data_IF_651201906889
#
_entry.id   IF_651201906889
#
_cell.length_a   1.000
_cell.length_b   1.000
_cell.length_c   1.000
_cell.angle_alpha   90.00
_cell.angle_beta   90.00
_cell.angle_gamma   90.00
#
_symmetry.space_group_name_H-M   'P 1'
#
loop_
_entity.id
_entity.type
_entity.pdbx_description
1 polymer ?
#
# COMPACT_ATOMS: atom_id res chain seq x y z
N UNK A 1 -13.15 29.27 -19.70
CA UNK A 1 -13.05 28.10 -19.55
C UNK A 1 -12.09 27.92 -18.16
N UNK A 2 -11.40 28.52 -17.60
CA UNK A 2 -10.53 28.85 -16.82
C UNK A 2 -11.13 28.56 -15.19
N UNK A 3 -12.78 28.50 -14.87
CA UNK A 3 -13.47 28.03 -13.90
C UNK A 3 -13.75 26.91 -13.77
N UNK A 4 -13.44 25.97 -14.78
CA UNK A 4 -13.90 24.35 -15.00
C UNK A 4 -12.77 23.63 -14.83
N UNK A 5 -11.09 24.06 -14.93
CA UNK A 5 -10.27 23.40 -14.35
C UNK A 5 -9.75 23.94 -13.49
N UNK A 6 -10.31 24.75 -12.53
CA UNK A 6 -10.77 25.26 -11.00
C UNK A 6 -11.22 23.71 -10.18
N UNK A 7 -11.71 22.92 -10.72
CA UNK A 7 -12.86 22.40 -9.96
C UNK A 7 -12.00 21.02 -9.67
N UNK A 8 -12.54 20.72 -8.07
CA UNK A 8 -12.01 19.27 -8.16
C UNK A 8 -12.18 18.07 -8.58
N UNK A 9 -12.74 17.85 -9.47
CA UNK A 9 -13.21 16.75 -10.47
C UNK A 9 -11.92 17.02 -11.43
N UNK A 10 -11.56 17.96 -12.05
CA UNK A 10 -10.72 18.74 -13.14
C UNK A 10 -9.21 17.98 -12.46
N UNK A 11 -9.00 18.36 -11.51
CA UNK A 11 -7.79 18.07 -10.69
C UNK A 11 -7.52 16.54 -10.36
N UNK A 12 -9.06 15.64 -10.02
CA UNK A 12 -9.20 14.49 -10.32
C UNK A 12 -8.94 13.53 -11.85
N UNK A 13 -9.20 14.52 -12.54
CA UNK A 13 -9.20 13.88 -13.79
C UNK A 13 -8.01 13.87 -14.80
N UNK A 14 -7.07 15.00 -14.03
CA UNK A 14 -5.46 15.14 -14.29
C UNK A 14 -4.86 14.63 -13.93
N UNK A 15 -4.61 13.97 -12.78
CA UNK A 15 -4.38 12.94 -12.02
C UNK A 15 -4.44 11.79 -11.79
N UNK A 16 -5.87 11.10 -12.08
CA UNK A 16 -5.83 9.67 -13.57
C UNK A 16 -5.48 9.66 -14.60
N UNK A 17 -5.50 10.49 -15.66
CA UNK A 17 -4.66 10.36 -16.55
C UNK A 17 -3.30 10.52 -16.37
N UNK A 18 -2.60 11.21 -15.49
CA UNK A 18 -1.00 10.93 -14.98
C UNK A 18 -0.96 9.67 -14.56
N UNK A 19 -1.81 8.44 -13.36
CA UNK A 19 -1.87 7.66 -13.35
C UNK A 19 -2.13 6.65 -14.86
N UNK A 20 -3.00 6.86 -14.96
CA UNK A 20 -3.25 6.29 -17.14
C UNK A 20 -1.88 5.89 -17.32
N UNK A 21 -1.40 7.35 -17.64
CA UNK A 21 -0.05 7.13 -18.29
C UNK A 21 1.17 6.47 -17.87
N UNK A 22 1.11 6.47 -16.59
CA UNK A 22 2.48 5.80 -16.12
C UNK A 22 1.77 4.19 -15.99
N UNK A 23 0.34 3.85 -16.01
CA UNK A 23 0.40 2.32 -16.16
C UNK A 23 0.71 1.49 -17.63
N UNK A 24 -0.12 2.51 -19.14
CA UNK A 24 -0.06 2.33 -19.88
C UNK A 24 1.76 2.24 -20.40
N UNK A 25 2.48 2.90 -19.90
CA UNK A 25 4.10 2.72 -20.02
C UNK A 25 4.28 1.34 -19.24
N UNK A 26 4.48 1.35 -18.03
CA UNK A 26 4.43 0.00 -17.93
C UNK A 26 3.74 -1.31 -18.03
N UNK A 27 2.61 -1.16 -18.68
CA UNK A 27 2.11 -2.51 -19.74
C UNK A 27 2.76 -2.97 -20.77
N UNK A 28 3.72 -1.28 -21.56
CA UNK A 28 4.10 -1.67 -23.01
C UNK A 28 5.74 -1.80 -22.93
N UNK A 29 6.10 -1.66 -21.27
CA UNK A 29 7.61 -2.36 -21.10
C UNK A 29 7.40 -3.59 -20.47
N UNK A 30 6.28 -4.45 -20.13
CA UNK A 30 6.51 -5.74 -19.70
C UNK A 30 6.17 -5.64 -17.89
N UNK A 31 5.90 -4.91 -17.58
CA UNK A 31 5.87 -4.27 -16.13
C UNK A 31 7.47 -4.49 -15.81
N UNK A 32 8.89 -3.96 -16.89
CA UNK A 32 9.65 -3.84 -16.22
C UNK A 32 10.04 -2.14 -15.29
N UNK A 33 9.20 -1.23 -16.15
CA UNK A 33 9.29 0.23 -15.70
C UNK A 33 8.07 -0.18 -14.48
N UNK A 34 8.14 0.36 -13.48
CA UNK A 34 7.08 0.71 -12.52
C UNK A 34 6.04 1.69 -13.07
N UNK A 35 4.86 1.34 -12.51
CA UNK A 35 3.62 2.60 -13.29
C UNK A 35 3.60 3.84 -12.50
N UNK A 36 3.88 3.72 -10.99
CA UNK A 36 4.12 4.52 -10.17
C UNK A 36 5.36 5.54 -10.34
N UNK A 37 6.37 4.87 -10.89
CA UNK A 37 7.64 5.70 -11.49
C UNK A 37 7.51 6.46 -12.37
N UNK A 38 6.64 6.18 -13.55
CA UNK A 38 6.50 6.72 -14.85
C UNK A 38 5.13 7.72 -14.60
N UNK A 39 4.41 7.65 -13.61
CA UNK A 39 3.92 9.11 -12.89
C UNK A 39 4.52 9.82 -12.68
N UNK A 40 5.18 9.86 -11.10
CA UNK A 40 6.10 10.63 -10.72
C UNK A 40 7.10 10.84 -11.75
N UNK A 41 7.94 11.20 -12.77
CA UNK A 41 8.40 11.28 -13.56
C UNK A 41 7.31 12.42 -14.35
N UNK A 42 6.20 11.88 -14.57
CA UNK A 42 5.70 12.52 -15.38
C UNK A 42 4.80 13.80 -14.77
N UNK A 43 4.42 13.24 -13.46
CA UNK A 43 3.69 14.75 -12.37
C UNK A 43 4.68 15.44 -12.12
N UNK A 44 5.87 14.95 -11.88
CA UNK A 44 6.91 16.32 -11.69
C UNK A 44 7.45 17.03 -12.84
N UNK A 45 7.47 16.53 -13.78
CA UNK A 45 7.46 17.21 -15.49
C UNK A 45 6.53 18.21 -15.58
N UNK A 46 5.50 17.85 -15.43
CA UNK A 46 4.27 18.86 -15.41
C UNK A 46 3.69 19.94 -14.01
N UNK A 47 4.31 19.77 -13.39
CA UNK A 47 4.49 20.61 -12.31
C UNK A 47 5.56 21.73 -12.51
N UNK A 48 6.70 21.12 -13.23
CA UNK A 48 7.77 22.53 -13.69
C UNK A 48 7.43 22.96 -14.66
N UNK A 49 6.79 22.46 -15.33
CA UNK A 49 6.01 23.05 -17.02
C UNK A 49 4.78 24.42 -16.18
N UNK A 50 4.63 24.14 -15.05
CA UNK A 50 3.94 25.11 -14.72
C UNK A 50 2.46 24.90 -14.81
N UNK A 51 2.02 23.87 -15.88
CA UNK A 51 1.14 22.86 -16.16
C UNK A 51 -0.21 22.84 -14.91
N UNK A 52 0.32 22.69 -13.48
CA UNK A 52 -0.11 21.49 -12.55
C UNK A 52 0.06 22.32 -11.49
N UNK A 53 -0.91 22.97 -10.74
CA UNK A 53 -0.79 23.52 -9.61
C UNK A 53 -0.05 22.56 -8.61
N UNK A 54 1.14 23.21 -7.17
CA UNK A 54 1.37 22.31 -6.61
C UNK A 54 0.76 21.71 -5.73
N UNK A 55 -0.80 22.55 -5.33
CA UNK A 55 -1.93 21.96 -4.57
C UNK A 55 -3.06 20.71 -5.16
N UNK A 56 -2.37 20.33 -6.46
CA UNK A 56 -3.50 19.56 -6.94
C UNK A 56 -4.10 17.92 -6.26
N UNK A 57 -3.44 17.36 -5.32
CA UNK A 57 -3.71 16.39 -5.06
C UNK A 57 -4.70 17.03 -3.33
N UNK A 58 -4.05 18.00 -2.95
CA UNK A 58 -5.20 18.29 -1.80
C UNK A 58 -6.61 18.70 -1.84
N UNK A 59 -6.65 19.44 -3.58
CA UNK A 59 -7.47 20.08 -3.97
C UNK A 59 -8.06 18.86 -4.68
N UNK A 60 -7.80 17.60 -5.28
CA UNK A 60 -8.41 16.98 -6.33
C UNK A 60 -9.12 15.75 -4.71
N UNK A 61 -8.68 15.49 -3.42
CA UNK A 61 -8.96 14.81 -3.05
C UNK A 61 -9.99 15.34 -1.81
N UNK A 62 -9.93 16.21 -1.42
CA UNK A 62 -10.91 16.93 -0.52
C UNK A 62 -10.95 15.91 1.12
N UNK A 63 -11.76 16.51 2.11
CA UNK A 63 -11.87 15.91 2.94
C UNK A 63 -11.73 14.08 3.15
N UNK A 64 -12.66 13.86 1.69
CA UNK A 64 -12.70 12.33 1.33
C UNK A 64 -11.43 11.21 1.41
N UNK A 65 -10.54 12.49 0.51
CA UNK A 65 -9.35 11.16 1.25
C UNK A 65 -8.79 10.97 2.02
N UNK A 66 -8.72 11.77 2.85
CA UNK A 66 -8.48 11.70 4.21
C UNK A 66 -9.47 10.28 5.37
N UNK A 67 -10.78 10.35 4.74
CA UNK A 67 -11.47 9.09 5.46
C UNK A 67 -11.21 7.62 4.46
N UNK A 68 -11.03 8.01 3.69
CA UNK A 68 -10.17 6.97 2.63
C UNK A 68 -9.14 5.58 3.10
N UNK A 69 -7.83 6.14 4.24
CA UNK A 69 -7.13 6.20 4.26
C UNK A 69 -7.70 4.77 5.88
N UNK A 70 -8.46 5.07 6.03
CA UNK A 70 -8.76 4.26 7.29
C UNK A 70 -9.42 2.96 6.85
N UNK A 71 -9.99 3.08 5.50
CA UNK A 71 -10.80 2.23 4.68
C UNK A 71 -9.70 1.19 3.70
N UNK A 72 -8.55 2.00 3.29
CA UNK A 72 -7.64 1.15 2.62
C UNK A 72 -6.68 0.57 3.45
N UNK A 73 -6.07 1.18 4.87
CA UNK A 73 -5.46 0.06 5.97
C UNK A 73 -6.65 -1.33 6.14
N UNK A 74 -7.55 -0.99 6.48
CA UNK A 74 -8.57 -2.07 7.19
C UNK A 74 -9.01 -3.02 5.75
N UNK A 75 -8.71 -2.43 4.91
CA UNK A 75 -8.52 -3.59 3.57
C UNK A 75 -7.53 -4.38 3.46
N UNK A 76 -5.98 -3.88 3.09
CA UNK A 76 -5.18 -4.61 4.11
C UNK A 76 -5.20 -5.62 4.74
N UNK A 77 -5.25 -4.87 6.29
CA UNK A 77 -5.66 -6.09 7.17
C UNK A 77 -6.58 -7.09 6.73
N UNK A 78 -7.30 -7.22 6.11
CA UNK A 78 -8.43 -8.22 5.90
C UNK A 78 -7.69 -9.23 4.68
N UNK A 79 -6.76 -8.77 4.02
CA UNK A 79 -6.26 -9.89 2.88
C UNK A 79 -4.81 -10.72 3.84
N UNK A 80 -4.84 -9.81 5.16
CA UNK A 80 -3.74 -11.21 5.39
C UNK A 80 -3.85 -12.80 6.19
N UNK A 81 -3.00 -13.81 5.62
CA UNK A 81 -3.79 -14.69 5.71
C UNK A 81 -3.03 -15.32 7.16
N UNK A 82 -4.03 -15.29 8.15
CA UNK A 82 -3.53 -15.85 9.59
C UNK A 82 -2.31 -17.03 9.86
N UNK A 83 -3.02 -18.30 9.07
CA UNK A 83 -2.23 -19.37 9.60
C UNK A 83 -0.69 -18.85 8.78
N UNK A 84 -0.69 -18.46 7.83
CA UNK A 84 1.05 -17.73 7.67
C UNK A 84 1.50 -17.03 8.34
N UNK A 85 1.31 -16.33 9.37
CA UNK A 85 1.50 -15.43 10.26
C UNK A 85 2.29 -16.19 11.15
N UNK A 86 1.29 -17.85 11.56
CA UNK A 86 1.73 -18.76 12.59
C UNK A 86 3.06 -19.21 12.17
N UNK A 87 2.70 -19.72 10.65
CA UNK A 87 3.83 -20.67 10.19
C UNK A 87 5.10 -20.23 10.29
N UNK A 88 5.70 -18.36 9.83
CA UNK A 88 6.45 -17.65 9.52
C UNK A 88 6.98 -17.09 10.60
N UNK A 89 6.70 -17.36 11.52
CA UNK A 89 6.93 -16.78 13.40
C UNK A 89 8.50 -16.49 13.39
N UNK A 90 9.48 -17.04 12.40
CA UNK A 90 10.72 -16.51 12.64
C UNK A 90 11.50 -15.21 11.44
N UNK A 91 10.55 -15.80 10.70
CA UNK A 91 10.63 -14.62 9.50
C UNK A 91 9.63 -12.80 10.51
N UNK A 92 8.69 -13.56 10.99
CA UNK A 92 8.30 -11.99 11.77
C UNK A 92 9.43 -11.68 12.36
N UNK A 93 10.04 -12.24 13.48
CA UNK A 93 11.40 -12.04 14.15
C UNK A 93 12.57 -11.27 13.48
N UNK A 94 12.89 -12.18 12.29
CA UNK A 94 13.92 -11.18 11.21
C UNK A 94 13.10 -9.86 10.72
N UNK A 95 12.01 -9.56 10.34
CA UNK A 95 11.45 -9.04 9.96
C UNK A 95 11.50 -7.67 11.07
N UNK A 96 11.29 -7.64 12.29
CA UNK A 96 11.06 -7.06 13.86
C UNK A 96 13.00 -6.51 14.17
N UNK A 97 13.65 -7.62 13.46
CA UNK A 97 15.30 -6.86 13.81
C UNK A 97 15.71 -6.34 12.39
N UNK A 98 14.72 -6.57 11.54
CA UNK A 98 14.96 -5.30 10.11
C UNK A 98 14.74 -4.20 10.60
N UNK A 99 13.12 -4.03 10.79
CA UNK A 99 12.49 -2.92 10.85
C UNK A 99 13.35 -1.78 12.28
N UNK A 100 13.92 -2.59 13.64
CA UNK A 100 14.47 -2.02 14.52
C UNK A 100 16.38 -1.57 13.74
N UNK A 101 16.98 -2.22 12.78
CA UNK A 101 17.93 -1.97 12.68
C UNK A 101 18.01 -0.81 11.43
N UNK A 102 16.65 -0.60 10.98
CA UNK A 102 16.27 0.60 9.89
C UNK A 102 16.30 1.82 10.86
N UNK A 103 15.29 1.52 11.87
CA UNK A 103 15.17 2.97 12.78
C UNK A 103 16.33 3.37 13.64
N UNK A 104 17.62 2.05 14.06
CA UNK A 104 18.37 2.86 14.58
C UNK A 104 19.45 3.40 13.64
N UNK A 105 19.67 3.01 11.98
CA UNK A 105 20.41 3.57 11.38
C UNK A 105 19.71 4.95 10.51
N UNK A 106 18.38 4.86 10.79
CA UNK A 106 18.07 6.43 10.21
C UNK A 106 17.97 7.44 11.23
N UNK A 107 17.64 6.62 12.72
CA UNK A 107 17.45 8.09 13.36
C UNK A 107 18.93 8.55 13.91
N UNK A 108 20.04 7.22 13.62
CA UNK A 108 21.08 7.55 14.27
C UNK A 108 21.67 8.70 13.15
N UNK A 109 21.87 8.11 11.69
CA UNK A 109 22.96 8.77 10.71
C UNK A 109 21.59 10.07 10.33
N UNK A 110 20.25 10.12 10.22
CA UNK A 110 19.31 11.17 9.68
C UNK A 110 19.42 11.99 10.88
N UNK A 111 19.31 11.72 12.20
CA UNK A 111 19.44 12.92 13.09
C UNK A 111 20.45 13.62 13.29
N UNK A 112 21.33 13.40 13.41
CA UNK A 112 23.13 13.95 13.06
C UNK A 112 22.98 14.66 11.64
N UNK A 113 22.69 14.45 10.85
CA UNK A 113 22.31 15.23 9.82
C UNK A 113 21.61 15.84 8.84
N UNK A 114 20.18 15.55 9.51
CA UNK A 114 18.99 16.65 8.62
C UNK A 114 18.10 16.59 10.20
N UNK A 115 18.55 16.75 11.37
CA UNK A 115 17.77 17.10 12.43
C UNK A 115 16.73 15.75 12.59
N UNK A 116 16.03 15.78 14.27
CA UNK A 116 14.85 14.59 14.85
C UNK A 116 13.88 14.94 13.98
N UNK A 117 13.45 16.09 13.64
CA UNK A 117 12.37 16.27 12.90
C UNK A 117 11.87 15.44 11.81
N UNK A 118 13.12 15.96 10.68
CA UNK A 118 12.81 15.28 9.59
C UNK A 118 13.34 13.77 9.29
N UNK A 119 13.73 13.47 10.45
CA UNK A 119 14.64 11.70 10.29
C UNK A 119 13.27 10.99 10.97
N UNK A 120 12.57 11.68 11.86
CA UNK A 120 11.62 10.67 12.04
C UNK A 120 10.14 10.76 11.54
N UNK A 121 9.86 11.84 10.30
CA UNK A 121 9.22 11.72 9.25
C UNK A 121 9.28 10.89 7.90
N UNK A 122 10.32 10.39 8.44
CA UNK A 122 10.89 9.36 6.85
C UNK A 122 11.01 7.82 7.42
N UNK A 123 11.24 7.83 8.70
CA UNK A 123 11.57 6.38 8.85
C UNK A 123 10.63 5.90 8.78
N UNK A 124 9.23 6.12 8.87
CA UNK A 124 8.13 5.49 8.78
C UNK A 124 7.93 4.35 7.50
N UNK A 125 8.43 5.37 6.68
CA UNK A 125 8.32 5.01 5.46
C UNK A 125 9.35 3.90 4.91
N UNK A 126 10.45 3.92 5.29
CA UNK A 126 11.41 3.20 5.10
C UNK A 126 10.98 1.88 5.53
N UNK A 127 10.31 1.64 6.64
CA UNK A 127 10.08 0.33 7.13
C UNK A 127 8.82 -0.34 6.61
N UNK A 128 7.66 0.78 6.14
CA UNK A 128 6.21 0.10 6.27
C UNK A 128 5.66 0.80 4.77
N UNK A 129 6.60 1.11 4.29
CA UNK A 129 6.26 1.50 2.78
C UNK A 129 5.03 2.85 2.62
N UNK A 130 3.88 1.84 1.36
CA UNK A 130 3.44 2.76 0.75
C UNK A 130 1.90 3.27 2.50
N UNK A 131 1.82 1.84 2.93
CA UNK A 131 0.61 2.14 4.51
C UNK A 131 0.91 3.33 5.07
N UNK A 132 2.67 3.01 5.83
CA UNK A 132 3.18 3.75 6.64
C UNK A 132 3.22 5.09 6.52
N UNK A 133 3.50 5.70 4.84
CA UNK A 133 3.16 7.06 3.91
C UNK A 133 1.91 7.57 4.51
N UNK A 134 0.70 6.84 3.99
CA UNK A 134 -0.34 7.48 4.35
C UNK A 134 -0.54 7.80 5.67
N UNK A 135 -0.33 6.66 6.98
CA UNK A 135 -0.23 7.08 8.12
C UNK A 135 0.43 8.35 8.82
N UNK A 136 1.55 8.39 8.13
CA UNK A 136 2.37 9.20 8.36
C UNK A 136 2.16 10.62 8.31
N UNK A 137 1.78 10.44 6.79
CA UNK A 137 0.99 11.80 5.86
C UNK A 137 -0.14 12.39 7.00
N UNK A 138 -1.26 11.65 7.44
CA UNK A 138 -2.39 11.87 8.23
C UNK A 138 -1.67 12.29 8.91
N UNK A 139 -0.92 11.92 10.11
CA UNK A 139 -0.25 12.36 11.24
C UNK A 139 0.21 13.77 11.18
N UNK A 140 0.87 13.96 10.29
CA UNK A 140 1.81 15.38 9.68
C UNK A 140 1.18 16.74 9.76
N UNK A 141 0.01 16.30 9.20
CA UNK A 141 -1.57 16.91 8.84
C UNK A 141 -1.76 17.14 9.96
N UNK A 142 -2.42 16.51 10.72
CA UNK A 142 -2.94 16.51 11.95
C UNK A 142 -2.06 17.77 13.20
N UNK A 143 -0.48 17.37 13.03
CA UNK A 143 -0.01 18.40 14.08
C UNK A 143 0.45 19.45 13.14
N UNK A 144 0.17 20.20 12.36
CA UNK A 144 0.35 20.99 11.36
C UNK A 144 1.37 21.32 10.49
N UNK A 145 2.14 19.98 10.27
CA UNK A 145 3.29 19.93 9.52
C UNK A 145 3.29 19.79 8.64
N UNK A 146 2.56 19.82 7.51
CA UNK A 146 2.08 19.63 6.34
C UNK A 146 3.39 19.74 5.37
N UNK A 147 4.28 20.59 5.68
CA UNK A 147 5.59 20.79 4.61
C UNK A 147 6.20 19.74 5.00
N UNK A 148 6.54 18.59 5.95
CA UNK A 148 7.16 17.87 6.42
C UNK A 148 6.73 16.18 5.66
N UNK A 149 5.43 16.64 4.48
CA UNK A 149 4.78 15.52 4.09
C UNK A 149 5.59 15.00 2.54
N UNK A 150 6.37 15.74 2.36
CA UNK A 150 7.22 15.66 1.36
C UNK A 150 8.47 15.16 1.15
N UNK A 151 8.81 14.93 2.29
CA UNK A 151 9.76 14.16 2.93
C UNK A 151 9.49 12.62 2.46
N UNK A 152 9.11 12.14 3.27
CA UNK A 152 8.36 10.73 3.14
C UNK A 152 7.63 10.51 1.44
N UNK A 153 7.16 10.98 1.18
CA UNK A 153 6.79 11.02 -0.44
C UNK A 153 8.31 10.69 -1.07
N UNK A 154 8.67 11.52 -1.42
CA UNK A 154 10.16 11.93 -1.80
C UNK A 154 10.86 10.15 -1.62
N UNK A 155 10.82 9.68 -0.24
CA UNK A 155 11.56 8.55 0.31
C UNK A 155 10.92 7.08 -0.42
N UNK A 156 9.43 7.03 -0.26
CA UNK A 156 8.82 6.67 -0.67
C UNK A 156 8.67 6.46 -2.67
N UNK A 157 8.85 7.44 -2.91
CA UNK A 157 9.68 7.19 -4.93
C UNK A 157 10.36 6.73 -4.84
N UNK A 158 11.80 7.27 -4.19
CA UNK A 158 13.05 6.70 -4.45
C UNK A 158 13.00 5.56 -4.15
N UNK A 159 12.46 4.82 -3.31
CA UNK A 159 12.24 3.60 -2.68
C UNK A 159 11.75 2.77 -3.73
N UNK A 160 10.65 3.38 -4.83
CA UNK A 160 9.85 2.39 -5.18
C UNK A 160 11.14 2.14 -6.59
N UNK A 161 10.87 3.19 -6.80
CA UNK A 161 12.03 3.26 -7.91
C UNK A 161 13.82 2.37 -8.54
N UNK A 162 14.03 2.61 -7.16
CA UNK A 162 15.50 1.86 -7.07
C UNK A 162 15.12 0.28 -6.69
N UNK A 163 13.82 0.04 -5.55
CA UNK A 163 13.82 -1.30 -5.14
C UNK A 163 12.95 -2.93 -6.12
N UNK A 164 12.60 -1.76 -7.00
CA UNK A 164 11.35 -2.57 -7.67
C UNK A 164 12.48 -3.35 -9.43
N UNK A 165 13.42 -2.49 -9.84
CA UNK A 165 13.86 -3.02 -10.78
C UNK A 165 15.73 -4.22 -10.20
N UNK A 166 16.30 -3.41 -8.92
CA UNK A 166 16.90 -4.26 -8.47
C UNK A 166 16.38 -5.57 -7.66
N UNK A 167 15.48 -5.76 -7.04
CA UNK A 167 14.28 -6.81 -7.22
C UNK A 167 14.26 -7.57 -8.16
N UNK A 168 13.86 -7.27 -9.13
CA UNK A 168 13.87 -7.85 -10.66
C UNK A 168 14.90 -8.69 -10.96
N UNK A 169 15.76 -8.17 -11.11
CA UNK A 169 17.31 -8.57 -11.33
C UNK A 169 17.52 -9.75 -10.52
N UNK A 170 17.43 -9.44 -8.77
CA UNK A 170 17.64 -10.54 -8.71
C UNK A 170 16.67 -11.55 -8.55
N UNK A 171 15.56 -11.45 -8.31
CA UNK A 171 14.95 -12.86 -9.19
C UNK A 171 15.34 -13.17 -9.84
N UNK A 172 15.23 -12.80 -10.93
CA UNK A 172 15.51 -13.43 -12.52
C UNK A 172 16.87 -14.16 -11.72
N UNK A 173 17.74 -13.58 -11.71
CA UNK A 173 19.13 -14.28 -11.00
C UNK A 173 18.49 -15.72 -10.62
N UNK A 174 18.23 -15.46 -8.99
CA UNK A 174 17.66 -16.77 -8.04
C UNK A 174 16.49 -17.64 -8.89
N UNK A 175 15.76 -17.31 -9.63
CA UNK A 175 15.32 -18.21 -10.88
C UNK A 175 16.23 -18.86 -11.34
N UNK A 176 17.21 -18.34 -12.60
CA UNK A 176 18.09 -18.85 -13.02
C UNK A 176 19.15 -19.92 -12.76
N UNK A 177 19.36 -19.16 -11.06
CA UNK A 177 20.11 -20.60 -10.35
C UNK A 177 19.38 -21.93 -9.87
N UNK A 178 17.81 -21.67 -9.41
CA UNK A 178 17.73 -22.89 -9.06
C UNK A 178 17.03 -23.61 -10.03
N UNK A 179 16.72 -23.10 -11.36
CA UNK A 179 16.71 -23.77 -13.15
C UNK A 179 17.42 -24.68 -13.41
N UNK A 180 18.63 -23.82 -13.36
CA UNK A 180 20.34 -24.74 -13.36
C UNK A 180 20.82 -25.86 -12.28
N UNK A 181 19.93 -25.56 -11.18
CA UNK A 181 19.76 -26.65 -9.97
C UNK A 181 18.81 -28.03 -10.44
N UNK A 182 18.33 -27.69 -11.20
CA UNK A 182 17.08 -29.11 -11.60
C UNK A 182 16.22 -29.18 -10.27
N UNK A 183 15.82 -28.04 -9.37
CA UNK A 183 14.77 -28.02 -8.50
C UNK A 183 13.35 -27.68 -9.08
N UNK A 184 13.19 -27.86 -10.03
CA UNK A 184 11.80 -26.97 -10.92
C UNK A 184 11.19 -27.86 -11.24
N UNK A 185 10.57 -28.86 -10.58
CA UNK A 185 9.77 -29.68 -11.49
C UNK A 185 8.57 -30.16 -10.58
N UNK A 186 8.96 -29.05 -8.69
CA UNK A 186 8.32 -29.58 -7.70
C UNK A 186 8.23 -28.06 -6.88
N UNK A 187 8.36 -27.04 -7.27
CA UNK A 187 8.12 -25.92 -6.15
C UNK A 187 6.94 -25.01 -7.00
N UNK A 188 5.88 -25.54 -6.49
CA UNK A 188 4.42 -25.04 -6.12
C UNK A 188 5.19 -24.33 -4.94
N UNK A 189 4.84 -22.67 -4.75
CA UNK A 189 4.73 -21.91 -4.04
C UNK A 189 5.86 -21.15 -3.19
N UNK A 190 7.16 -20.53 -4.06
CA UNK A 190 8.03 -20.02 -3.89
C UNK A 190 8.79 -19.29 -4.87
N UNK A 191 8.26 -17.99 -5.41
CA UNK A 191 8.86 -17.14 -6.11
C UNK A 191 8.26 -17.10 -7.63
N UNK A 192 7.01 -17.71 -8.10
CA UNK A 192 6.50 -17.31 -9.06
C UNK A 192 5.66 -16.03 -9.40
N UNK A 193 5.76 -14.70 -9.69
CA UNK A 193 5.00 -13.50 -9.81
C UNK A 193 4.04 -12.98 -9.27
N UNK A 194 3.23 -14.10 -8.22
CA UNK A 194 2.55 -13.92 -7.04
C UNK A 194 2.70 -12.56 -6.02
N UNK A 195 2.38 -11.68 -6.80
CA UNK A 195 2.03 -9.96 -5.93
C UNK A 195 1.92 -10.71 -4.04
N UNK A 196 2.61 -10.19 -3.39
CA UNK A 196 3.24 -10.82 -1.90
C UNK A 196 1.45 -10.52 -1.14
N UNK A 197 0.63 -9.43 -1.92
CA UNK A 197 -0.80 -9.51 -1.68
C UNK A 197 -1.71 -11.13 -1.77
N UNK A 198 -1.53 -12.06 -2.87
CA UNK A 198 -2.26 -13.16 -2.78
C UNK A 198 -1.69 -14.37 -2.70
N UNK A 199 -1.90 -14.52 -1.44
CA UNK A 199 -1.84 -15.84 -0.78
C UNK A 199 -3.11 -17.13 -1.47
N UNK A 200 -2.78 -18.16 -1.19
CA UNK A 200 -3.51 -19.20 -1.91
C UNK A 200 -4.59 -19.10 -0.77
N UNK A 201 -5.60 -19.69 -1.17
CA UNK A 201 -6.71 -19.64 -0.74
C UNK A 201 -7.46 -20.54 0.35
N UNK A 202 -6.94 -20.20 1.72
CA UNK A 202 -7.52 -21.23 2.71
C UNK A 202 -8.87 -21.15 2.53
N UNK A 203 -9.96 -21.85 2.68
CA UNK A 203 -11.33 -21.97 2.93
C UNK A 203 -11.55 -21.32 4.69
N UNK A 204 -11.76 -20.22 4.73
CA UNK A 204 -12.24 -19.23 6.42
C UNK A 204 -13.52 -19.75 6.36
N UNK A 205 -14.33 -20.08 7.52
CA UNK A 205 -15.52 -20.11 7.55
C UNK A 205 -15.92 -19.04 7.35
N UNK A 206 -16.80 -18.46 6.40
CA UNK A 206 -17.38 -17.10 6.32
C UNK A 206 -18.45 -17.31 6.96
N UNK A 207 -18.68 -16.17 7.96
CA UNK A 207 -20.25 -16.09 8.82
C UNK A 207 -21.47 -15.05 7.92
N UNK A 208 -20.84 -14.60 6.93
CA UNK A 208 -21.57 -13.66 6.04
C UNK A 208 -21.95 -14.73 4.93
N UNK A 209 -23.16 -15.02 4.79
CA UNK A 209 -23.85 -15.98 3.69
C UNK A 209 -23.06 -15.43 2.02
N UNK A 210 -23.50 -16.29 1.12
CA UNK A 210 -22.56 -15.79 0.30
C UNK A 210 -23.30 -14.89 -0.80
N UNK A 211 -24.86 -14.83 -0.53
CA UNK A 211 -25.57 -13.51 -1.02
C UNK A 211 -25.04 -12.04 -0.49
N UNK A 212 -24.34 -11.99 1.20
CA UNK A 212 -24.35 -10.48 1.14
C UNK A 212 -23.06 -10.19 0.99
N UNK A 213 -22.19 -11.54 0.18
CA UNK A 213 -20.54 -10.48 -0.66
C UNK A 213 -20.67 -10.11 -1.23
N UNK A 214 -21.68 -9.03 -1.66
CA UNK A 214 -21.45 -7.53 -2.39
C UNK A 214 -20.40 -6.36 -2.08
N UNK A 215 -19.70 -6.22 -3.22
CA UNK A 215 -18.54 -4.76 -3.26
C UNK A 215 -19.10 -3.97 -2.00
N UNK A 216 -20.56 -3.41 -2.54
CA UNK A 216 -20.72 -2.70 -1.72
C UNK A 216 -21.04 -2.69 -0.25
N UNK A 217 -21.50 -4.23 0.40
CA UNK A 217 -21.72 -4.68 1.45
C UNK A 217 -20.13 -4.43 2.14
N UNK A 218 -19.07 -5.13 1.54
CA UNK A 218 -17.59 -5.09 1.89
C UNK A 218 -17.20 -3.83 2.16
N UNK A 219 -17.12 -2.85 1.25
CA UNK A 219 -17.11 -1.81 1.44
C UNK A 219 -17.69 -1.09 2.96
N UNK A 220 -18.68 -0.95 2.72
CA UNK A 220 -19.51 -0.56 3.91
C UNK A 220 -19.00 -1.16 5.13
N UNK A 221 -19.11 -2.29 5.03
CA UNK A 221 -18.02 -3.03 6.59
C UNK A 221 -16.99 -2.53 6.86
N UNK A 222 -15.90 -2.63 6.45
CA UNK A 222 -14.49 -1.82 6.06
C UNK A 222 -14.63 -0.45 6.25
N UNK A 223 -15.70 0.34 5.97
CA UNK A 223 -16.08 1.97 6.58
C UNK A 223 -16.74 1.81 8.07
N UNK A 224 -17.40 1.08 8.58
CA UNK A 224 -17.70 0.76 9.43
C UNK A 224 -16.46 0.46 10.31
N UNK A 225 -15.96 -0.46 10.32
CA UNK A 225 -14.51 -1.10 11.03
C UNK A 225 -13.17 0.53 10.81
N UNK A 226 -13.22 0.79 9.96
CA UNK A 226 -12.49 2.06 9.81
C UNK A 226 -13.15 3.64 10.69
N UNK A 227 -14.12 3.56 10.75
CA UNK A 227 -14.92 4.41 11.51
C UNK A 227 -14.80 4.31 13.10
N UNK A 228 -14.78 2.40 13.80
CA UNK A 228 -14.88 2.07 14.89
C UNK A 228 -13.27 1.84 15.27
N UNK A 229 -12.11 1.71 14.21
CA UNK A 229 -10.86 1.99 14.35
C UNK A 229 -10.64 3.87 14.99
N UNK A 230 -11.15 4.73 14.61
CA UNK A 230 -11.27 6.21 14.81
C UNK A 230 -11.44 6.61 16.01
N UNK A 231 -12.74 6.00 16.37
CA UNK A 231 -13.18 5.84 18.32
C UNK A 231 -12.81 5.26 19.18
N UNK A 232 -11.85 3.89 18.70
CA UNK A 232 -10.75 3.72 19.65
C UNK A 232 -9.83 4.57 19.91
N UNK A 233 -9.29 5.14 18.11
CA UNK A 233 -7.66 5.80 18.62
C UNK A 233 -8.42 7.10 20.11
N UNK A 234 -9.26 7.72 19.74
CA UNK A 234 -9.47 8.51 21.09
C UNK A 234 -10.05 7.90 22.10
N UNK A 235 -9.99 6.48 22.58
CA UNK A 235 -9.96 6.07 23.54
C UNK A 235 -8.58 5.83 24.31
N UNK A 236 -7.68 5.23 23.08
CA UNK A 236 -6.84 4.24 24.18
C UNK A 236 -5.59 5.27 23.56
N UNK A 237 -5.60 6.34 22.84
CA UNK A 237 -4.34 7.24 22.54
C UNK A 237 -3.54 6.68 21.65
N UNK A 238 -3.74 5.70 20.85
CA UNK A 238 -2.90 4.61 20.01
C UNK A 238 -3.24 4.93 18.50
N UNK A 239 -2.58 5.28 17.24
CA UNK A 239 -2.87 5.64 16.30
C UNK A 239 -4.30 4.54 15.35
N UNK A 240 -5.14 5.11 14.99
CA UNK A 240 -6.26 4.99 14.21
C UNK A 240 -6.16 3.90 13.07
N UNK A 241 -4.24 4.06 12.62
CA UNK A 241 -4.28 3.39 11.56
C UNK A 241 -4.23 1.40 12.24
N UNK A 242 -3.38 1.89 13.52
CA UNK A 242 -3.13 0.50 14.02
C UNK A 242 -4.25 -0.21 14.20
N UNK A 243 -5.27 0.08 14.73
CA UNK A 243 -6.75 -0.17 15.46
C UNK A 243 -7.26 -0.25 14.36
N UNK A 244 -7.59 0.24 12.67
CA UNK A 244 -7.86 -0.21 11.61
C UNK A 244 -7.27 -1.50 11.07
N UNK A 245 -6.12 -1.55 11.20
CA UNK A 245 -5.35 -2.69 10.72
C UNK A 245 -5.47 -3.85 11.45
N UNK A 246 -5.24 -3.86 12.94
CA UNK A 246 -5.99 -4.63 13.54
C UNK A 246 -7.55 -5.42 13.75
N UNK A 247 -8.09 -4.45 13.48
CA UNK A 247 -9.83 -4.72 13.50
C UNK A 247 -9.89 -5.40 12.11
N UNK A 248 -9.18 -5.30 10.72
CA UNK A 248 -9.00 -5.92 9.42
C UNK A 248 -8.64 -6.93 9.53
N UNK A 249 -7.85 -7.20 10.74
CA UNK A 249 -7.23 -8.34 10.67
C UNK A 249 -8.03 -9.76 11.26
N UNK A 250 -8.74 -8.70 12.83
CA UNK A 250 -9.82 -9.65 13.61
C UNK A 250 -11.37 -10.02 12.60
N UNK A 251 -11.28 -9.19 12.02
CA UNK A 251 -12.79 -9.23 11.10
C UNK A 251 -12.48 -10.20 9.95
N UNK A 252 -11.16 -10.60 9.70
CA UNK A 252 -10.72 -11.45 8.90
C UNK A 252 -10.83 -13.25 9.46
N UNK A 253 -10.08 -12.58 10.52
CA UNK A 253 -9.73 -14.04 11.82
C UNK A 253 -11.63 -14.67 12.37
N UNK A 254 -11.94 -13.84 12.39
CA UNK A 254 -14.11 -14.05 12.95
C UNK A 254 -14.68 -14.92 11.75
N UNK A 255 -13.70 -14.38 10.96
CA UNK A 255 -14.84 -14.95 9.12
C UNK A 255 -15.76 -13.78 8.79
N UNK A 256 -16.06 -12.95 9.72
CA UNK A 256 -16.74 -11.37 9.11
C UNK A 256 -16.47 -11.09 7.58
N UNK A 257 -14.86 -11.05 7.02
CA UNK A 257 -14.85 -10.79 5.77
C UNK A 257 -14.33 -11.97 4.96
N UNK A 258 -15.10 -12.12 3.55
CA UNK A 258 -14.28 -13.21 3.01
C UNK A 258 -13.09 -12.67 1.69
N UNK A 259 -11.88 -13.80 2.30
CA UNK A 259 -10.36 -13.34 1.84
C UNK A 259 -10.41 -12.82 0.21
N UNK A 260 -11.54 -13.00 -0.67
CA UNK A 260 -11.59 -12.73 -2.15
C UNK A 260 -12.82 -12.60 -2.42
N UNK A 261 -13.34 -11.29 -2.59
CA UNK A 261 -14.28 -11.07 -3.05
C UNK A 261 -14.35 -11.05 -4.62
N UNK A 262 -13.37 -11.27 -5.97
CA UNK A 262 -13.61 -10.73 -6.83
C UNK A 262 -13.43 -12.14 -7.92
N UNK A 263 -13.34 -13.49 -7.54
CA UNK A 263 -13.42 -14.34 -8.14
C UNK A 263 -14.39 -15.24 -8.31
N UNK A 264 -15.21 -15.10 -8.80
CA UNK A 264 -16.27 -16.03 -9.33
C UNK A 264 -15.42 -17.23 -10.12
N UNK A 265 -15.62 -18.62 -9.78
CA UNK A 265 -15.41 -19.47 -10.67
C UNK A 265 -15.72 -19.40 -12.01
N UNK A 266 -14.86 -19.16 -13.07
CA UNK A 266 -15.45 -19.36 -14.22
C UNK A 266 -15.86 -20.49 -14.07
N UNK A 267 -16.84 -20.65 -14.96
CA UNK A 267 -17.18 -21.48 -15.19
C UNK A 267 -16.46 -22.11 -17.00
N UNK A 268 -14.85 -22.73 -16.94
CA UNK A 268 -14.36 -22.93 -18.20
C UNK A 268 -13.84 -24.29 -17.75
N UNK A 269 -14.60 -24.98 -17.93
CA UNK A 269 -14.34 -26.82 -17.41
C UNK A 269 -15.71 -27.67 -17.43
N UNK A 270 -16.15 -27.68 -18.34
CA UNK A 270 -17.21 -28.58 -18.73
C UNK A 270 -17.53 -28.44 -20.24
N UNK A 271 -17.05 -29.24 -21.07
CA UNK A 271 -17.49 -29.64 -22.82
C UNK A 271 -15.74 -29.72 -23.42
#
# INVERSE_FOLDING_TARGET
>A
MDAVLATPIAFLAILMLILAVGEAASLLSRAWVPSLLVSFILYIALLWSGVIPADIVAKASGPVGAAMISVVITHMGTMIPLNRIREQWRGIVIALAGVVGILILVLGIGTLTYGYTTAVSGVGVVAGGIVAFLLTSAKLTEIGQQQLIAIPALILGLQSLIGMPIANIMLRKYVAKQRAAGIYDHATGVGSGADPHVAPAVKVRTWLPASMQTPIILLALLAVLGFLATVLDKLTGLNYGVWALLLGVGATAIGLVPRRPWRRPTASGSA
#
